data_IF_427241593950
#
_entry.id   IF_427241593950
#
_cell.length_a   1.000
_cell.length_b   1.000
_cell.length_c   1.000
_cell.angle_alpha   90.00
_cell.angle_beta   90.00
_cell.angle_gamma   90.00
#
_symmetry.space_group_name_H-M   'P 1'
#
loop_
_entity.id
_entity.type
_entity.pdbx_description
1 polymer ?
#
# COMPACT_ATOMS: atom_id res chain seq x y z
N UNK A 1 -37.84 0.11 -11.30
CA UNK A 1 -36.67 1.28 -11.74
C UNK A 1 -37.17 2.19 -9.78
N UNK A 2 -36.98 1.65 -8.46
CA UNK A 2 -37.00 2.10 -7.97
C UNK A 2 -35.69 2.27 -7.27
N UNK A 3 -35.27 3.60 -7.59
CA UNK A 3 -34.06 4.11 -6.84
C UNK A 3 -34.35 4.66 -5.51
N UNK A 4 -33.49 3.95 -4.71
CA UNK A 4 -33.43 4.58 -2.87
C UNK A 4 -32.37 5.92 -3.45
N UNK A 5 -33.84 6.72 -3.16
CA UNK A 5 -33.21 8.37 -3.07
C UNK A 5 -32.99 8.25 -1.64
N UNK A 6 -31.87 8.40 -2.10
CA UNK A 6 -30.96 9.05 -0.73
C UNK A 6 -31.36 10.10 -0.57
N UNK A 7 -32.32 10.51 0.36
CA UNK A 7 -32.59 11.80 1.12
C UNK A 7 -32.52 11.95 2.40
N UNK A 8 -31.20 13.08 2.37
CA UNK A 8 -30.62 13.54 3.41
C UNK A 8 -31.73 14.16 4.28
N UNK A 9 -32.53 14.03 5.28
CA UNK A 9 -33.08 14.06 6.68
C UNK A 9 -32.61 13.56 7.90
N UNK A 10 -31.90 14.42 7.94
CA UNK A 10 -30.87 14.62 9.64
C UNK A 10 -32.39 15.12 9.98
N UNK A 11 -33.25 14.72 11.21
CA UNK A 11 -34.07 15.34 12.38
C UNK A 11 -33.34 14.58 13.58
N UNK A 12 -32.64 15.53 14.49
CA UNK A 12 -32.47 15.49 15.47
C UNK A 12 -33.58 15.65 16.53
N UNK A 13 -34.36 15.00 17.17
CA UNK A 13 -35.69 14.89 18.37
C UNK A 13 -35.79 13.15 18.70
N UNK A 14 -35.48 12.89 19.99
CA UNK A 14 -37.07 13.61 21.04
C UNK A 14 -38.11 12.64 20.92
N UNK A 15 -37.69 11.66 20.82
CA UNK A 15 -39.00 10.73 21.38
C UNK A 15 -38.94 9.37 21.68
N UNK A 16 -39.74 8.96 22.58
CA UNK A 16 -40.66 7.72 22.95
C UNK A 16 -40.05 6.04 22.34
N UNK A 17 -39.27 5.61 23.24
CA UNK A 17 -39.61 4.57 23.94
C UNK A 17 -40.48 3.38 23.20
N UNK A 18 -40.75 3.27 21.87
CA UNK A 18 -41.38 1.88 21.06
C UNK A 18 -40.59 1.70 20.17
N UNK A 19 -39.67 0.74 20.13
CA UNK A 19 -40.31 -1.10 20.05
C UNK A 19 -39.07 -1.61 20.91
N UNK A 20 -38.81 -1.79 21.75
CA UNK A 20 -37.93 -3.05 22.22
C UNK A 20 -38.22 -4.75 22.04
N UNK A 21 -38.81 -5.12 20.47
CA UNK A 21 -39.36 -6.18 20.04
C UNK A 21 -39.61 -6.79 18.68
N UNK A 22 -39.42 -5.98 17.99
CA UNK A 22 -39.84 -6.36 15.98
C UNK A 22 -38.99 -7.50 15.89
N UNK A 23 -37.46 -7.11 16.58
CA UNK A 23 -36.54 -7.99 15.78
C UNK A 23 -37.07 -9.47 16.14
N UNK A 24 -38.25 -9.46 17.84
CA UNK A 24 -38.68 -11.13 18.09
C UNK A 24 -39.55 -11.69 17.13
N UNK A 25 -40.21 -10.43 16.27
CA UNK A 25 -41.52 -10.85 15.55
C UNK A 25 -41.02 -12.07 14.41
N UNK A 26 -41.77 -13.43 14.32
CA UNK A 26 -41.61 -14.61 13.94
C UNK A 26 -41.74 -13.95 12.27
N UNK A 27 -42.39 -13.07 11.95
CA UNK A 27 -42.61 -12.90 10.34
C UNK A 27 -41.63 -11.98 9.97
N UNK A 28 -40.74 -10.76 10.60
CA UNK A 28 -40.34 -10.06 10.61
C UNK A 28 -38.56 -10.82 10.00
N UNK A 29 -38.31 -12.15 11.65
CA UNK A 29 -37.35 -12.46 11.17
C UNK A 29 -37.48 -13.39 10.16
N UNK A 30 -38.37 -13.80 9.46
CA UNK A 30 -38.44 -15.24 8.12
C UNK A 30 -38.10 -14.17 7.19
N UNK A 31 -38.86 -13.12 6.95
CA UNK A 31 -38.51 -12.11 6.24
C UNK A 31 -37.29 -11.10 5.85
N UNK A 32 -36.41 -10.94 7.42
CA UNK A 32 -34.73 -10.87 7.22
C UNK A 32 -34.37 -12.15 6.65
N UNK A 33 -34.31 -13.40 7.09
CA UNK A 33 -33.66 -14.48 6.91
C UNK A 33 -33.76 -14.49 5.30
N UNK A 34 -34.96 -14.37 4.61
CA UNK A 34 -35.23 -14.59 2.86
C UNK A 34 -34.22 -13.58 2.40
N UNK A 35 -34.38 -12.49 3.12
CA UNK A 35 -33.42 -11.49 2.38
C UNK A 35 -31.54 -11.89 2.23
N UNK A 36 -31.43 -12.04 3.39
CA UNK A 36 -30.16 -12.49 4.00
C UNK A 36 -29.66 -13.70 2.81
N UNK A 37 -30.65 -14.52 2.62
CA UNK A 37 -30.39 -16.10 1.73
C UNK A 37 -29.97 -15.79 0.29
N UNK A 38 -30.30 -14.75 0.03
CA UNK A 38 -30.07 -13.96 -1.32
C UNK A 38 -28.93 -13.08 -1.46
N UNK A 39 -28.16 -13.02 0.03
CA UNK A 39 -26.62 -12.27 0.02
C UNK A 39 -25.32 -13.34 -0.06
N UNK A 40 -24.55 -13.59 -0.88
CA UNK A 40 -23.49 -14.53 -0.79
C UNK A 40 -22.92 -13.94 0.55
N UNK A 41 -22.73 -12.39 0.33
CA UNK A 41 -21.65 -11.45 1.84
C UNK A 41 -21.83 -11.69 2.65
N UNK A 42 -22.45 -12.89 3.63
CA UNK A 42 -22.31 -13.55 5.21
C UNK A 42 -21.78 -12.47 5.80
N UNK A 43 -20.44 -11.19 5.31
CA UNK A 43 -19.99 -10.48 6.70
C UNK A 43 -21.08 -9.41 6.79
N UNK A 44 -21.81 -9.71 5.79
CA UNK A 44 -22.58 -7.71 6.04
C UNK A 44 -24.38 -8.78 6.14
N UNK A 45 -24.16 -9.49 6.82
CA UNK A 45 -25.92 -10.15 7.33
C UNK A 45 -25.75 -9.53 8.20
N UNK A 46 -25.20 -8.99 9.63
CA UNK A 46 -25.65 -8.53 10.37
C UNK A 46 -26.25 -7.14 10.37
N UNK A 47 -24.86 -6.71 9.43
CA UNK A 47 -25.20 -4.60 9.01
C UNK A 47 -26.52 -4.51 8.29
N UNK A 48 -26.79 -5.60 7.25
CA UNK A 48 -27.83 -5.23 6.34
C UNK A 48 -29.21 -5.78 7.52
N UNK A 49 -28.67 -6.68 8.31
CA UNK A 49 -30.43 -6.81 9.24
C UNK A 49 -30.84 -5.92 9.91
N UNK A 50 -29.60 -4.86 10.23
CA UNK A 50 -29.44 -3.65 10.85
C UNK A 50 -30.07 -2.70 10.49
N UNK A 51 -29.76 -2.58 9.39
CA UNK A 51 -30.02 -1.15 9.14
C UNK A 51 -31.72 -1.26 8.04
N UNK A 52 -32.14 -3.15 7.52
CA UNK A 52 -33.31 -3.19 6.87
C UNK A 52 -34.33 -3.07 8.28
N UNK A 53 -33.99 -3.73 9.69
CA UNK A 53 -34.68 -3.56 10.80
C UNK A 53 -35.14 -1.83 11.44
N UNK A 54 -33.68 -1.12 11.16
CA UNK A 54 -33.85 -0.17 11.08
C UNK A 54 -35.15 0.47 10.75
N UNK A 55 -34.99 0.57 9.40
CA UNK A 55 -36.17 0.90 8.24
C UNK A 55 -37.27 0.81 8.11
N UNK A 56 -37.35 -0.76 8.81
CA UNK A 56 -38.74 -1.12 9.37
C UNK A 56 -39.41 -0.61 10.60
N UNK A 57 -38.47 -0.39 11.91
CA UNK A 57 -39.20 0.33 12.84
C UNK A 57 -39.11 1.54 12.49
N UNK A 58 -38.62 2.73 11.89
CA UNK A 58 -39.11 3.56 10.99
C UNK A 58 -40.84 3.68 10.46
N UNK A 59 -40.98 2.87 9.33
CA UNK A 59 -42.29 2.67 9.14
C UNK A 59 -43.13 2.31 9.55
N UNK A 60 -42.96 1.26 10.54
CA UNK A 60 -44.51 0.85 11.53
C UNK A 60 -44.05 1.92 12.70
N UNK A 61 -43.12 2.95 13.46
CA UNK A 61 -43.55 3.81 14.24
C UNK A 61 -44.73 4.74 13.37
N UNK A 62 -44.03 5.27 12.46
CA UNK A 62 -44.77 6.25 11.32
C UNK A 62 -46.52 5.55 11.33
N UNK A 63 -46.49 4.15 10.76
CA UNK A 63 -48.47 3.60 10.71
C UNK A 63 -48.69 3.65 12.15
N UNK A 64 -48.14 3.41 13.01
CA UNK A 64 -48.95 4.09 14.72
C UNK A 64 -48.87 5.11 14.93
N UNK A 65 -48.01 5.82 14.78
CA UNK A 65 -48.27 7.53 15.10
C UNK A 65 -49.22 8.05 14.47
N UNK A 66 -49.33 8.15 13.18
CA UNK A 66 -49.89 8.55 11.75
C UNK A 66 -51.56 7.86 11.63
N UNK A 67 -51.65 6.75 11.78
CA UNK A 67 -52.85 6.03 11.14
C UNK A 67 -53.14 5.26 12.46
N UNK A 68 -52.92 5.60 14.03
CA UNK A 68 -53.17 4.59 14.82
C UNK A 68 -53.79 3.24 15.00
N UNK A 69 -52.13 2.73 14.06
CA UNK A 69 -52.55 0.57 13.85
C UNK A 69 -52.27 0.38 14.78
N UNK A 70 -52.39 -0.87 15.13
CA UNK A 70 -52.30 -1.80 15.96
C UNK A 70 -50.63 -2.52 15.76
N UNK A 71 -49.81 -2.63 16.19
CA UNK A 71 -48.53 -3.09 15.94
C UNK A 71 -48.22 -4.13 15.04
N UNK A 72 -49.14 -5.15 15.14
CA UNK A 72 -49.12 -6.43 14.11
C UNK A 72 -49.95 -6.14 12.40
N UNK A 73 -50.71 -4.79 13.13
CA UNK A 73 -51.27 -4.27 11.60
C UNK A 73 -50.18 -3.00 11.00
N UNK A 74 -49.10 -2.71 11.54
CA UNK A 74 -48.54 -1.85 11.31
C UNK A 74 -47.23 -2.52 10.15
N UNK A 75 -46.76 -4.20 11.31
CA UNK A 75 -45.95 -4.67 10.47
C UNK A 75 -46.23 -5.01 9.05
N UNK A 76 -47.27 -5.77 9.20
CA UNK A 76 -47.85 -6.10 8.19
C UNK A 76 -47.48 -5.70 6.57
N UNK A 77 -48.24 -3.94 6.81
CA UNK A 77 -48.16 -3.20 6.21
C UNK A 77 -46.73 -2.52 5.85
N UNK A 78 -45.94 -2.11 7.06
CA UNK A 78 -44.34 -2.13 6.58
C UNK A 78 -43.90 -2.66 5.54
N UNK A 79 -44.27 -4.24 5.73
CA UNK A 79 -43.39 -4.87 5.34
C UNK A 79 -43.72 -5.47 3.74
N UNK A 80 -45.22 -4.81 3.58
CA UNK A 80 -45.64 -4.98 2.05
C UNK A 80 -45.01 -4.04 1.17
N UNK A 81 -44.62 -2.36 1.99
CA UNK A 81 -44.19 -1.09 1.23
C UNK A 81 -42.94 -1.27 0.70
N UNK A 82 -42.05 -2.52 1.70
CA UNK A 82 -40.67 -2.68 1.80
C UNK A 82 -40.75 -3.60 0.47
N UNK A 83 -41.33 -4.06 0.35
CA UNK A 83 -41.84 -5.05 -0.89
C UNK A 83 -41.48 -6.26 -1.04
N UNK A 84 -40.80 -7.81 -1.66
CA UNK A 84 -40.78 -9.00 -2.06
C UNK A 84 -39.53 -9.20 -1.99
N UNK A 85 -39.14 -10.33 -0.34
CA UNK A 85 -37.97 -9.90 0.36
C UNK A 85 -36.78 -10.67 -0.98
N UNK A 86 -37.10 -11.68 -1.94
CA UNK A 86 -36.35 -12.03 -2.87
C UNK A 86 -35.47 -11.14 -3.50
N UNK A 87 -36.61 -10.23 -4.03
CA UNK A 87 -36.41 -9.02 -5.11
C UNK A 87 -35.31 -7.94 -4.56
N UNK A 88 -35.73 -7.82 -2.86
CA UNK A 88 -35.03 -7.07 -2.39
C UNK A 88 -33.13 -7.62 -2.03
N UNK A 89 -33.18 -8.88 -1.69
CA UNK A 89 -32.04 -9.44 -1.60
C UNK A 89 -31.60 -9.59 -2.69
N UNK A 90 -31.66 -10.10 -3.94
CA UNK A 90 -31.52 -9.76 -4.96
C UNK A 90 -30.16 -8.73 -5.15
N UNK A 91 -31.24 -7.41 -5.18
CA UNK A 91 -30.69 -5.96 -5.06
C UNK A 91 -29.53 -5.51 -4.67
N UNK A 92 -29.76 -6.13 -3.00
CA UNK A 92 -28.78 -5.90 -1.60
C UNK A 92 -27.50 -6.89 -2.46
N UNK A 93 -27.73 -7.68 -2.99
CA UNK A 93 -26.57 -8.82 -3.38
C UNK A 93 -25.94 -8.44 -4.03
N UNK A 94 -26.29 -7.31 -4.94
CA UNK A 94 -25.94 -6.84 -6.39
C UNK A 94 -25.07 -5.37 -5.87
N UNK A 95 -25.68 -5.15 -5.21
CA UNK A 95 -25.01 -3.68 -4.59
C UNK A 95 -23.53 -3.76 -3.91
N UNK A 96 -23.78 -5.18 -2.99
CA UNK A 96 -22.62 -5.25 -2.02
C UNK A 96 -21.75 -6.72 -2.78
N UNK A 97 -21.43 -6.82 -4.08
CA UNK A 97 -20.84 -7.78 -4.83
C UNK A 97 -19.41 -7.32 -4.61
N UNK A 98 -18.69 -8.43 -4.33
CA UNK A 98 -16.68 -8.38 -4.56
C UNK A 98 -16.96 -8.26 -5.96
N UNK A 99 -15.65 -7.33 -6.06
CA UNK A 99 -15.39 -7.00 -7.66
C UNK A 99 -14.06 -7.39 -7.57
N UNK A 100 -13.50 -7.84 -8.47
CA UNK A 100 -11.98 -8.07 -9.15
C UNK A 100 -12.11 -7.17 -10.16
N UNK A 101 -10.06 -6.84 -9.75
CA UNK A 101 -9.86 -6.05 -11.10
C UNK A 101 -8.83 -6.99 -11.89
N UNK A 102 -9.27 -7.95 -12.92
CA UNK A 102 -8.50 -8.45 -13.86
C UNK A 102 -7.62 -7.29 -14.63
N UNK A 103 -7.54 -6.55 -14.67
CA UNK A 103 -6.75 -5.75 -15.57
C UNK A 103 -5.19 -5.47 -14.67
N UNK A 104 -5.17 -5.72 -13.12
CA UNK A 104 -4.47 -5.32 -12.62
C UNK A 104 -3.41 -6.37 -12.07
N UNK A 105 -4.38 -7.52 -11.82
CA UNK A 105 -3.82 -8.74 -12.01
C UNK A 105 -3.08 -9.40 -13.24
N UNK A 106 -3.51 -9.34 -14.31
CA UNK A 106 -3.01 -9.47 -15.73
C UNK A 106 -1.61 -8.67 -15.73
N UNK A 107 -1.62 -7.22 -15.08
CA UNK A 107 -0.31 -6.76 -15.39
C UNK A 107 0.94 -7.39 -14.46
N UNK A 108 0.38 -7.51 -13.16
CA UNK A 108 1.05 -8.68 -12.56
C UNK A 108 1.79 -9.56 -12.86
N UNK A 109 1.16 -10.42 -13.22
CA UNK A 109 1.49 -11.44 -14.11
C UNK A 109 2.64 -11.40 -15.29
N UNK A 110 2.23 -10.23 -16.20
CA UNK A 110 2.96 -9.84 -17.34
C UNK A 110 4.48 -9.63 -16.61
N UNK A 111 4.02 -8.55 -15.31
CA UNK A 111 5.42 -7.89 -15.33
C UNK A 111 6.24 -9.17 -14.23
N UNK A 112 5.89 -9.92 -13.61
CA UNK A 112 6.35 -11.47 -13.23
C UNK A 112 7.11 -12.40 -14.43
N UNK A 113 6.43 -12.55 -15.15
CA UNK A 113 6.66 -12.84 -16.26
C UNK A 113 8.02 -12.76 -17.23
N UNK A 114 8.09 -11.16 -17.22
CA UNK A 114 9.56 -10.73 -17.75
C UNK A 114 10.20 -10.57 -16.92
N UNK A 115 10.03 -10.33 -15.55
CA UNK A 115 11.03 -10.28 -14.81
C UNK A 115 11.84 -11.90 -14.51
N UNK A 116 11.19 -12.81 -14.69
CA UNK A 116 11.31 -14.45 -14.85
C UNK A 116 12.43 -14.34 -16.18
N UNK A 117 11.87 -13.75 -17.13
CA UNK A 117 12.50 -14.25 -18.48
C UNK A 117 13.96 -13.66 -18.91
N UNK A 118 13.92 -11.99 -17.71
CA UNK A 118 14.75 -11.40 -17.66
C UNK A 118 16.77 -12.06 -16.52
N UNK A 119 15.59 -12.54 -15.62
CA UNK A 119 16.74 -13.31 -14.99
C UNK A 119 16.91 -14.77 -15.44
N UNK A 120 16.36 -15.41 -16.27
CA UNK A 120 16.49 -16.62 -17.29
C UNK A 120 17.72 -16.31 -18.39
N UNK A 121 17.64 -15.20 -18.65
CA UNK A 121 18.76 -14.43 -19.92
C UNK A 121 19.94 -14.15 -18.67
N UNK A 122 20.19 -13.84 -17.65
CA UNK A 122 21.13 -13.28 -17.02
C UNK A 122 21.79 -14.76 -16.20
N UNK A 123 20.80 -15.92 -16.23
CA UNK A 123 21.55 -16.83 -15.74
C UNK A 123 22.49 -17.72 -16.74
N UNK A 124 22.10 -17.68 -18.47
CA UNK A 124 23.08 -17.61 -19.33
C UNK A 124 24.19 -16.96 -19.58
N UNK A 125 23.82 -15.59 -18.87
CA UNK A 125 25.23 -14.42 -19.58
C UNK A 125 26.05 -14.71 -17.97
N UNK A 126 26.30 -15.15 -16.91
CA UNK A 126 26.40 -15.11 -15.80
C UNK A 126 27.84 -16.50 -15.46
N UNK A 127 26.60 -17.49 -15.75
CA UNK A 127 26.66 -18.94 -14.89
C UNK A 127 26.20 -19.41 -13.36
N UNK A 128 25.49 -18.66 -13.17
CA UNK A 128 25.13 -18.15 -12.05
C UNK A 128 23.59 -19.12 -11.51
N UNK A 129 23.93 -20.43 -11.68
CA UNK A 129 22.38 -20.84 -11.53
C UNK A 129 21.63 -20.61 -10.40
N UNK A 130 22.02 -20.80 -9.04
CA UNK A 130 21.65 -20.47 -8.13
C UNK A 130 20.04 -19.35 -7.68
N UNK A 131 20.01 -18.53 -8.33
CA UNK A 131 19.83 -17.03 -8.49
C UNK A 131 18.07 -17.02 -8.86
N UNK A 132 18.22 -17.85 -10.16
CA UNK A 132 16.90 -17.89 -10.68
C UNK A 132 15.79 -18.94 -10.33
N UNK A 133 16.59 -20.39 -9.23
CA UNK A 133 15.82 -21.33 -8.44
C UNK A 133 15.41 -20.63 -7.25
N UNK A 134 15.97 -19.42 -6.39
CA UNK A 134 16.02 -18.52 -5.06
C UNK A 134 14.97 -17.70 -5.77
N UNK A 135 14.68 -17.17 -6.70
CA UNK A 135 13.85 -16.03 -7.18
C UNK A 135 12.20 -17.23 -7.73
N UNK A 136 12.68 -17.86 -8.01
CA UNK A 136 10.86 -19.07 -8.37
C UNK A 136 10.45 -18.92 -6.61
N UNK A 137 11.24 -19.54 -5.51
CA UNK A 137 10.90 -19.24 -4.78
C UNK A 137 10.22 -18.69 -3.96
N UNK A 138 10.45 -16.91 -4.18
CA UNK A 138 10.47 -15.84 -3.08
C UNK A 138 8.97 -15.42 -4.27
N UNK A 139 8.83 -15.70 -5.32
CA UNK A 139 7.62 -15.79 -6.63
C UNK A 139 6.30 -16.66 -5.62
N UNK A 140 6.50 -17.73 -5.70
CA UNK A 140 5.62 -18.58 -5.67
C UNK A 140 4.73 -18.39 -4.41
N UNK A 141 6.11 -18.12 -3.12
CA UNK A 141 5.77 -17.30 -1.70
C UNK A 141 4.73 -15.97 -2.01
N UNK A 142 5.45 -15.11 -2.66
CA UNK A 142 4.60 -14.00 -2.58
C UNK A 142 3.64 -14.03 -3.58
N UNK A 143 3.03 -14.78 -4.54
CA UNK A 143 2.18 -14.55 -4.96
C UNK A 143 0.80 -15.45 -4.03
N UNK A 144 1.48 -16.62 -2.87
CA UNK A 144 0.62 -17.39 -1.69
C UNK A 144 0.51 -16.14 -1.11
N UNK A 145 1.14 -15.08 -0.81
CA UNK A 145 1.34 -14.18 0.46
C UNK A 145 -0.11 -12.66 -0.21
N UNK A 146 0.05 -12.54 -1.46
CA UNK A 146 -0.76 -11.87 -2.64
C UNK A 146 -2.36 -12.45 -2.25
N UNK A 147 -2.01 -14.04 -2.54
CA UNK A 147 -3.73 -14.80 -2.76
C UNK A 147 -4.34 -14.59 -1.23
N UNK A 148 -3.47 -14.83 -0.24
CA UNK A 148 -3.97 -14.61 1.34
C UNK A 148 -4.32 -13.13 1.70
N UNK A 149 -3.79 -12.30 1.59
CA UNK A 149 -3.95 -11.20 1.85
C UNK A 149 -4.96 -10.38 0.51
N UNK A 150 -5.25 -11.18 0.04
CA UNK A 150 -6.47 -10.60 -0.80
C UNK A 150 -7.74 -11.11 -0.61
N UNK A 151 -7.70 -12.61 0.30
CA UNK A 151 -9.03 -12.64 1.32
C UNK A 151 -9.19 -11.97 2.37
N UNK A 152 -7.70 -11.85 3.11
CA UNK A 152 -8.02 -11.17 4.16
C UNK A 152 -8.41 -9.67 4.45
N UNK A 153 -9.18 -9.18 5.53
CA UNK A 153 -9.72 -8.15 5.97
C UNK A 153 -8.95 -7.17 6.10
N UNK A 154 -8.30 -6.09 5.08
CA UNK A 154 -7.87 -4.74 5.36
C UNK A 154 -8.06 -4.06 7.09
N UNK A 155 -9.45 -3.78 7.09
CA UNK A 155 -9.98 -3.37 8.11
C UNK A 155 -9.49 -3.41 9.69
N UNK A 156 -8.79 -4.70 9.35
CA UNK A 156 -8.04 -5.01 10.79
C UNK A 156 -6.77 -4.70 11.15
N UNK A 157 -6.08 -4.49 10.29
CA UNK A 157 -4.62 -3.60 9.88
C UNK A 157 -4.92 -2.45 10.73
N UNK A 158 -5.97 -1.84 10.60
CA UNK A 158 -6.08 -0.53 11.42
C UNK A 158 -5.38 -0.26 12.61
N UNK A 159 -6.12 -1.31 13.09
CA UNK A 159 -6.07 -1.64 14.76
C UNK A 159 -4.16 -2.09 15.31
N UNK A 160 -3.77 -2.51 14.36
CA UNK A 160 -2.28 -3.41 13.98
C UNK A 160 -1.55 -2.09 14.03
N UNK A 161 -1.95 -1.11 13.14
CA UNK A 161 -0.84 0.18 12.88
C UNK A 161 0.35 0.71 13.81
N UNK A 162 0.14 0.73 14.60
CA UNK A 162 1.24 1.06 15.91
C UNK A 162 2.21 -0.19 15.97
N UNK A 163 1.44 -1.62 16.09
CA UNK A 163 2.06 -2.83 16.97
C UNK A 163 3.33 -3.41 15.47
N UNK A 164 2.24 -2.54 13.88
CA UNK A 164 2.91 -3.13 12.69
C UNK A 164 4.71 -1.72 12.60
N UNK A 165 4.05 -0.41 12.98
CA UNK A 165 5.16 0.30 13.34
C UNK A 165 6.65 -0.03 14.39
N UNK A 166 5.77 -0.62 15.19
CA UNK A 166 6.75 -0.37 16.40
C UNK A 166 7.84 -1.74 16.22
N UNK A 167 7.29 -2.98 15.74
CA UNK A 167 7.50 -3.96 15.07
C UNK A 167 9.10 -3.67 13.82
N UNK A 168 8.69 -2.67 13.11
CA UNK A 168 9.45 -2.50 11.89
C UNK A 168 10.67 -2.18 12.59
N UNK A 169 10.42 -0.46 13.77
CA UNK A 169 11.49 -0.29 13.76
C UNK A 169 12.33 -0.99 14.85
N UNK A 170 12.09 -1.96 15.55
CA UNK A 170 12.58 -2.95 16.72
C UNK A 170 13.46 -3.97 16.00
N UNK A 171 12.92 -4.34 14.08
CA UNK A 171 13.42 -4.95 12.73
C UNK A 171 14.86 -4.06 12.66
N UNK A 172 14.93 -2.96 12.25
CA UNK A 172 15.79 -2.17 11.64
C UNK A 172 16.53 -2.07 12.48
N UNK A 173 16.55 -1.96 13.87
CA UNK A 173 17.41 -1.66 15.01
C UNK A 173 18.17 -3.08 15.40
N UNK A 174 17.18 -4.42 15.32
CA UNK A 174 18.20 -5.50 15.18
C UNK A 174 19.20 -6.09 13.63
N UNK A 175 18.72 -5.16 13.18
CA UNK A 175 19.40 -5.41 11.50
C UNK A 175 21.06 -4.37 11.77
N UNK A 176 20.90 -3.31 12.80
CA UNK A 176 21.75 -2.30 12.78
C UNK A 176 22.70 -3.22 13.85
N UNK A 177 22.43 -4.10 15.01
CA UNK A 177 23.55 -4.26 15.90
C UNK A 177 23.40 -5.77 15.40
N UNK A 178 22.60 -6.63 15.15
CA UNK A 178 23.14 -7.84 15.07
C UNK A 178 23.29 -8.21 13.80
N UNK A 179 23.20 -7.45 12.88
CA UNK A 179 22.87 -7.86 11.24
C UNK A 179 24.58 -7.81 10.32
N UNK A 180 24.70 -8.56 9.72
CA UNK A 180 26.00 -8.48 8.66
C UNK A 180 25.97 -7.06 7.78
N UNK A 181 27.58 -6.76 8.06
CA UNK A 181 28.20 -5.87 7.22
C UNK A 181 28.18 -5.99 5.69
N UNK A 182 27.36 -5.58 5.14
CA UNK A 182 26.93 -6.01 3.65
C UNK A 182 27.50 -4.58 2.62
N UNK A 183 28.56 -4.16 1.80
CA UNK A 183 28.87 -3.42 1.00
C UNK A 183 29.15 -2.01 2.02
N UNK A 184 29.36 -2.27 3.35
CA UNK A 184 29.70 -1.12 4.32
C UNK A 184 28.56 -0.75 5.34
N UNK A 185 27.41 -1.25 5.32
CA UNK A 185 26.61 -1.23 5.74
C UNK A 185 25.85 -2.43 6.63
N UNK A 186 24.73 -2.01 7.94
CA UNK A 186 24.36 -3.25 8.10
C UNK A 186 23.06 -2.79 8.24
N UNK A 187 22.08 -3.21 6.98
CA UNK A 187 20.91 -3.13 6.85
C UNK A 187 20.32 -4.80 6.66
N UNK A 188 21.01 -5.60 7.04
CA UNK A 188 20.20 -7.29 6.77
C UNK A 188 20.02 -7.61 8.16
N UNK A 189 19.14 -8.62 8.22
CA UNK A 189 19.17 -9.85 9.19
C UNK A 189 19.31 -11.40 8.36
N UNK A 190 20.43 -12.10 8.76
CA UNK A 190 20.90 -13.45 8.27
C UNK A 190 20.32 -14.11 8.87
N UNK A 191 19.49 -15.34 8.86
CA UNK A 191 19.28 -16.36 9.90
C UNK A 191 19.33 -17.37 8.84
N UNK A 192 20.46 -18.30 8.88
CA UNK A 192 21.10 -19.35 8.65
C UNK A 192 22.01 -19.01 6.86
N UNK A 193 21.12 -19.46 5.71
CA UNK A 193 21.60 -19.39 4.65
C UNK A 193 20.44 -17.99 3.95
N UNK A 194 20.04 -17.89 4.31
CA UNK A 194 18.55 -16.88 4.23
C UNK A 194 18.99 -14.97 4.92
N UNK A 195 19.47 -14.37 3.92
CA UNK A 195 19.59 -13.25 4.61
C UNK A 195 18.16 -11.97 3.98
N UNK A 196 17.84 -11.09 4.79
CA UNK A 196 16.58 -10.29 4.20
C UNK A 196 17.14 -8.87 4.72
N UNK A 197 17.11 -7.43 3.88
CA UNK A 197 17.30 -6.61 3.68
C UNK A 197 15.60 -5.69 4.65
N UNK A 198 15.84 -5.59 5.83
CA UNK A 198 14.71 -5.08 6.69
C UNK A 198 14.90 -3.29 5.66
N UNK A 199 15.78 -3.06 5.78
CA UNK A 199 15.92 -1.07 5.57
C UNK A 199 15.17 -0.86 3.93
N UNK A 200 14.94 -2.28 2.75
CA UNK A 200 14.59 -2.03 1.92
C UNK A 200 13.19 -2.01 1.55
N UNK A 201 13.08 -2.93 2.46
CA UNK A 201 10.77 -3.52 2.76
C UNK A 201 9.85 -2.49 3.37
N UNK A 202 10.84 -1.51 4.66
CA UNK A 202 10.85 -0.61 5.48
C UNK A 202 9.55 -0.02 5.22
N UNK A 203 9.92 0.90 4.11
CA UNK A 203 8.88 2.03 3.84
C UNK A 203 7.22 1.09 3.77
N UNK A 204 7.48 0.07 2.77
CA UNK A 204 6.11 -0.62 2.73
C UNK A 204 5.19 -1.03 4.12
N UNK A 205 5.97 -1.35 5.00
CA UNK A 205 5.48 -1.17 6.75
C UNK A 205 5.17 -0.34 6.97
N UNK A 206 5.99 1.03 7.16
CA UNK A 206 5.98 1.82 8.36
C UNK A 206 4.94 3.06 7.21
N UNK A 207 5.00 3.01 6.03
CA UNK A 207 3.73 3.90 5.85
C UNK A 207 2.49 3.24 5.20
N UNK A 208 2.34 2.07 5.59
CA UNK A 208 1.23 1.14 5.72
C UNK A 208 0.80 1.27 7.26
N UNK A 209 1.75 1.58 8.44
CA UNK A 209 1.70 2.05 10.11
C UNK A 209 1.19 3.19 9.84
N UNK A 210 1.81 4.29 9.11
CA UNK A 210 1.53 5.52 9.09
C UNK A 210 -0.12 5.78 8.67
N UNK A 211 -0.42 5.30 7.90
CA UNK A 211 -1.93 5.37 7.09
C UNK A 211 -3.31 5.24 7.91
N UNK A 212 -2.41 4.37 9.03
CA UNK A 212 -3.58 3.77 9.81
C UNK A 212 -3.19 4.59 11.17
N UNK A 213 -2.06 4.55 11.72
CA UNK A 213 -2.22 6.09 13.18
C UNK A 213 -2.55 7.37 12.77
N UNK A 214 -2.27 7.64 11.40
CA UNK A 214 -3.21 9.33 11.19
C UNK A 214 -4.60 8.90 10.81
N UNK A 215 -5.40 8.07 10.71
CA UNK A 215 -6.55 7.94 10.45
C UNK A 215 -7.19 7.75 12.26
N UNK A 216 -6.50 6.80 12.91
CA UNK A 216 -7.12 6.86 14.82
C UNK A 216 -6.45 8.30 15.53
N UNK A 217 -5.42 9.04 15.11
CA UNK A 217 -5.74 10.21 15.47
C UNK A 217 -7.07 11.27 14.89
N UNK A 218 -7.53 11.29 15.96
CA UNK A 218 -8.89 12.29 16.34
C UNK A 218 -8.19 13.30 15.98
N UNK A 219 -8.89 14.28 15.26
CA UNK A 219 -8.54 15.94 15.53
C UNK A 219 -9.07 16.80 16.96
N UNK A 220 -8.32 15.86 17.92
CA UNK A 220 -9.04 16.72 19.04
C UNK A 220 -9.04 18.27 19.25
N UNK A 221 -10.14 18.53 20.05
CA UNK A 221 -10.60 19.54 20.30
C UNK A 221 -9.97 20.54 21.41
N UNK A 222 -8.65 20.08 21.24
CA UNK A 222 -7.43 21.06 22.00
C UNK A 222 -7.89 22.80 22.05
N UNK A 223 -8.23 23.32 22.61
CA UNK A 223 -8.81 24.59 23.14
C UNK A 223 -7.55 25.06 23.28
N UNK A 224 -6.37 24.57 23.86
CA UNK A 224 -5.03 25.02 24.28
C UNK A 224 -4.07 25.44 22.97
N UNK A 225 -3.36 26.20 22.63
CA UNK A 225 -1.89 26.32 21.78
C UNK A 225 -0.72 25.47 22.14
N UNK A 226 -0.64 25.38 23.34
CA UNK A 226 0.16 24.53 24.10
C UNK A 226 -0.49 22.52 23.36
N UNK A 227 -1.14 22.81 23.60
CA UNK A 227 -1.73 20.81 23.21
C UNK A 227 -1.43 20.54 22.15
N UNK A 228 -1.69 21.79 20.88
CA UNK A 228 -1.65 21.41 19.35
C UNK A 228 -0.14 21.32 18.62
N UNK A 229 0.86 22.22 19.75
CA UNK A 229 2.68 22.09 19.66
C UNK A 229 2.98 20.78 20.14
N UNK A 230 2.38 20.31 21.25
CA UNK A 230 2.88 19.08 21.90
C UNK A 230 2.21 17.70 20.94
N UNK A 231 1.26 17.54 20.84
CA UNK A 231 0.83 16.51 19.18
C UNK A 231 1.51 17.04 18.22
N UNK A 232 1.40 18.19 17.80
CA UNK A 232 2.51 18.13 16.57
C UNK A 232 4.07 18.16 16.77
N UNK A 233 4.69 18.21 17.50
CA UNK A 233 6.13 17.44 18.13
C UNK A 233 6.26 16.12 18.09
N UNK A 234 5.10 15.62 18.64
CA UNK A 234 4.88 14.18 19.25
C UNK A 234 5.05 13.61 17.26
N UNK A 235 3.72 13.88 16.78
CA UNK A 235 3.51 13.42 15.48
C UNK A 235 4.83 13.34 15.18
N UNK A 236 5.43 14.58 14.68
CA UNK A 236 6.60 14.74 13.97
C UNK A 236 7.97 13.56 14.14
N UNK A 237 7.88 13.71 15.47
CA UNK A 237 9.18 12.94 15.74
C UNK A 237 8.77 10.91 15.84
N UNK A 238 7.19 11.13 15.98
CA UNK A 238 6.96 9.40 15.52
C UNK A 238 7.15 9.18 13.93
N UNK A 239 6.56 10.18 13.19
CA UNK A 239 6.31 9.92 11.52
C UNK A 239 7.76 10.22 11.21
N UNK A 240 8.86 11.26 11.45
CA UNK A 240 9.73 11.48 10.17
C UNK A 240 10.47 11.41 11.37
N UNK A 241 11.12 11.64 12.59
CA UNK A 241 12.50 11.87 13.34
C UNK A 241 12.86 10.53 13.68
N UNK A 242 12.01 9.58 13.97
CA UNK A 242 12.67 7.91 14.47
C UNK A 242 13.30 7.04 13.00
N UNK A 243 12.01 6.82 11.57
CA UNK A 243 12.18 6.32 10.66
C UNK A 243 13.51 6.81 10.08
N UNK A 244 13.59 8.50 10.14
CA UNK A 244 14.80 9.00 9.43
C UNK A 244 16.58 8.57 10.32
N UNK A 245 16.23 8.93 11.69
CA UNK A 245 17.34 8.03 12.52
C UNK A 245 18.11 6.73 12.34
N UNK A 246 16.68 6.30 11.98
CA UNK A 246 17.60 5.08 11.24
C UNK A 246 18.05 4.75 10.34
N UNK A 247 17.41 5.01 9.11
CA UNK A 247 17.60 5.30 8.04
C UNK A 247 19.15 5.79 7.82
N UNK A 248 19.06 7.00 8.16
CA UNK A 248 20.54 7.55 8.38
C UNK A 248 21.99 7.48 8.74
N UNK A 249 21.27 6.44 10.15
CA UNK A 249 22.77 5.95 10.69
C UNK A 249 22.97 4.54 9.94
N UNK A 250 22.15 3.55 9.45
CA UNK A 250 22.29 2.27 8.35
C UNK A 250 22.94 2.91 6.89
N UNK A 251 23.18 4.12 6.20
CA UNK A 251 23.38 4.64 5.24
C UNK A 251 22.44 4.18 3.85
N UNK A 252 21.30 4.53 4.66
CA UNK A 252 19.60 3.68 3.91
C UNK A 252 19.43 4.90 3.38
N UNK A 253 19.75 5.28 1.83
CA UNK A 253 19.57 6.41 1.46
C UNK A 253 18.11 6.15 0.84
N UNK A 254 17.83 5.42 -0.25
CA UNK A 254 17.02 5.15 -0.98
C UNK A 254 15.93 4.73 -0.14
N UNK A 255 15.91 4.11 0.58
CA UNK A 255 14.46 3.56 1.55
C UNK A 255 14.21 5.29 2.14
N UNK A 256 15.03 6.04 2.88
CA UNK A 256 14.72 7.22 3.38
C UNK A 256 14.43 8.11 2.04
N UNK A 257 14.58 8.16 0.81
CA UNK A 257 13.86 9.11 0.36
C UNK A 257 12.85 8.65 -0.34
N UNK A 258 12.37 7.29 -0.62
CA UNK A 258 10.86 6.44 -0.77
C UNK A 258 10.48 6.96 0.53
N UNK A 259 10.79 6.58 1.62
CA UNK A 259 9.76 6.35 3.12
C UNK A 259 9.19 8.06 2.79
N UNK A 260 10.37 9.17 2.69
CA UNK A 260 10.02 10.38 3.17
C UNK A 260 8.92 11.14 1.91
N UNK A 261 9.21 10.71 0.33
CA UNK A 261 8.17 10.94 -0.47
C UNK A 261 6.85 10.44 -0.02
N UNK A 262 6.91 9.14 0.05
CA UNK A 262 5.69 8.29 0.53
C UNK A 262 5.16 9.08 1.32
N UNK A 263 5.56 9.20 2.65
CA UNK A 263 5.22 9.69 3.37
C UNK A 263 4.41 11.44 3.45
N UNK A 264 5.55 12.03 2.96
CA UNK A 264 5.18 13.50 2.00
C UNK A 264 3.31 13.89 1.47
N UNK A 265 3.14 12.78 0.15
CA UNK A 265 2.24 12.83 0.05
C UNK A 265 1.00 11.69 0.79
N UNK A 266 1.66 11.02 1.44
CA UNK A 266 0.24 10.46 2.23
C UNK A 266 -0.34 11.31 3.45
N UNK A 267 0.78 12.22 3.92
CA UNK A 267 0.41 13.62 4.62
C UNK A 267 -0.62 14.72 4.05
N UNK A 268 0.10 15.00 2.67
CA UNK A 268 -0.59 16.03 1.47
C UNK A 268 -2.64 15.81 1.42
N UNK A 269 -2.55 13.96 1.38
CA UNK A 269 -3.75 13.77 1.46
C UNK A 269 -4.65 13.06 2.69
N UNK A 270 -3.60 13.27 3.69
CA UNK A 270 -4.61 13.41 5.00
C UNK A 270 -4.92 15.08 5.33
N UNK A 271 -4.59 16.48 4.70
CA UNK A 271 -4.16 17.86 5.10
C UNK A 271 -3.25 18.09 6.20
N UNK A 272 -2.20 17.36 6.57
CA UNK A 272 -1.09 17.16 7.58
C UNK A 272 -0.03 17.59 7.19
N UNK A 273 0.25 18.33 5.92
CA UNK A 273 1.43 18.93 5.59
C UNK A 273 2.25 19.85 6.14
N UNK A 274 1.91 20.55 7.28
CA UNK A 274 2.80 21.30 8.08
C UNK A 274 3.84 20.55 8.95
N UNK A 275 3.37 19.09 9.34
CA UNK A 275 4.55 17.99 9.39
C UNK A 275 5.74 18.11 8.57
N UNK A 276 5.55 18.11 7.72
CA UNK A 276 6.80 18.55 6.44
C UNK A 276 7.63 19.28 6.77
N UNK A 277 7.57 20.49 7.24
CA UNK A 277 8.42 21.25 7.74
C UNK A 277 9.60 21.13 9.05
N UNK A 278 8.87 20.04 9.65
CA UNK A 278 10.02 19.86 10.81
C UNK A 278 11.28 19.15 9.70
N UNK A 279 10.69 18.13 8.61
CA UNK A 279 11.56 16.93 8.48
C UNK A 279 12.65 17.59 7.10
N UNK A 280 12.13 18.72 6.30
CA UNK A 280 12.87 19.63 5.91
C UNK A 280 14.31 20.37 6.75
N UNK A 281 13.56 20.40 8.21
CA UNK A 281 14.57 21.42 8.75
C UNK A 281 15.50 20.22 9.42
N UNK A 282 15.13 19.19 10.34
CA UNK A 282 16.53 17.84 11.13
C UNK A 282 16.80 17.52 10.01
N UNK A 283 16.25 16.87 9.04
CA UNK A 283 16.88 15.72 8.09
C UNK A 283 18.26 16.27 7.23
N UNK A 284 18.10 17.45 6.70
CA UNK A 284 19.76 17.77 6.40
C UNK A 284 20.77 18.14 7.43
N UNK A 285 20.18 18.51 8.43
CA UNK A 285 21.05 18.98 9.55
C UNK A 285 21.43 17.66 10.58
N UNK A 286 21.04 16.63 10.66
CA UNK A 286 21.03 15.16 10.98
C UNK A 286 21.98 14.39 9.98
N UNK A 287 21.35 14.76 8.60
CA UNK A 287 22.67 13.86 8.02
C UNK A 287 24.28 14.57 7.94
N UNK A 288 24.14 15.96 7.77
CA UNK A 288 25.74 16.58 8.39
C UNK A 288 25.92 16.30 9.28
N UNK A 289 25.41 16.30 10.36
CA UNK A 289 26.03 15.57 11.70
C UNK A 289 26.64 14.20 11.74
N UNK A 290 26.37 12.97 11.03
CA UNK A 290 26.55 11.94 10.74
C UNK A 290 27.38 11.84 9.73
N UNK A 291 27.34 12.23 9.19
CA UNK A 291 28.75 12.71 8.43
C UNK A 291 30.02 12.93 8.53
N UNK A 292 29.77 13.70 9.90
CA UNK A 292 30.89 14.29 10.52
C UNK A 292 31.60 13.15 11.68
N UNK A 293 30.21 12.38 12.10
CA UNK A 293 30.64 11.71 12.83
C UNK A 293 31.27 10.34 12.81
N UNK A 294 30.74 10.14 11.75
CA UNK A 294 30.82 8.81 11.51
C UNK A 294 31.04 8.99 9.87
N UNK A 295 32.71 9.19 9.17
CA UNK A 295 32.72 9.36 7.55
C UNK A 295 32.80 8.05 7.35
N UNK A 296 33.28 7.03 7.41
CA UNK A 296 33.39 5.72 7.25
C UNK A 296 31.73 5.00 6.79
N UNK A 297 31.38 5.15 7.53
CA UNK A 297 30.30 4.64 6.77
C UNK A 297 29.55 5.18 5.97
N UNK A 298 29.74 6.43 5.90
CA UNK A 298 29.10 7.09 4.61
C UNK A 298 29.47 7.40 3.38
N UNK A 299 30.88 6.49 3.55
CA UNK A 299 31.91 6.53 2.30
C UNK A 299 31.20 6.20 0.86
N UNK A 300 30.91 5.19 1.34
CA UNK A 300 30.18 4.57 -0.05
C UNK A 300 28.82 5.26 -0.84
N UNK A 301 28.30 5.48 0.22
CA UNK A 301 26.94 6.30 -0.25
C UNK A 301 27.50 7.94 -0.59
N UNK A 302 28.33 8.28 -0.05
CA UNK A 302 29.04 9.85 -0.88
C UNK A 302 29.67 9.85 -1.83
N UNK A 303 30.40 8.26 -2.43
CA UNK A 303 31.42 7.95 -3.62
C UNK A 303 30.56 8.25 -4.56
N UNK A 304 29.00 7.37 -4.30
CA UNK A 304 27.51 7.40 -5.59
C UNK A 304 27.10 8.58 -6.12
N UNK A 305 26.85 9.75 -5.11
CA UNK A 305 26.14 10.50 -5.05
C UNK A 305 27.44 11.95 -5.78
N UNK A 306 28.43 11.87 -5.47
CA UNK A 306 30.13 12.51 -5.62
C UNK A 306 29.57 12.10 -7.38
N UNK A 307 30.08 10.95 -7.32
CA UNK A 307 29.84 10.25 -8.44
C UNK A 307 28.94 11.00 -9.61
N UNK A 308 27.57 10.93 -9.49
CA UNK A 308 26.69 11.30 -10.20
C UNK A 308 26.86 12.81 -10.68
N UNK A 309 27.48 13.63 -9.75
CA UNK A 309 27.93 15.21 -9.72
C UNK A 309 28.84 15.12 -10.57
N UNK A 310 30.19 15.00 -10.63
CA UNK A 310 31.18 14.93 -11.04
C UNK A 310 31.68 13.55 -11.62
N UNK A 311 31.04 12.92 -12.59
CA UNK A 311 31.32 11.46 -13.28
C UNK A 311 32.82 11.50 -14.07
N UNK A 312 33.51 12.75 -13.96
CA UNK A 312 35.10 12.38 -14.33
C UNK A 312 35.94 12.56 -13.27
N UNK A 313 35.84 12.53 -12.34
CA UNK A 313 36.76 12.25 -10.67
C UNK A 313 36.81 10.73 -11.37
N UNK A 314 37.96 10.35 -11.27
CA UNK A 314 38.90 9.10 -11.27
C UNK A 314 38.34 8.58 -10.35
N UNK A 315 37.39 7.25 -10.78
CA UNK A 315 36.66 5.91 -9.93
C UNK A 315 35.71 6.42 -9.81
N UNK A 316 35.18 7.66 -9.65
CA UNK A 316 33.58 7.93 -8.37
C UNK A 316 32.19 7.90 -10.33
N UNK A 317 32.39 7.68 -11.26
CA UNK A 317 31.42 7.55 -12.59
C UNK A 317 30.88 5.87 -12.88
N UNK A 318 31.79 5.23 -12.47
CA UNK A 318 31.70 3.18 -12.92
C UNK A 318 30.47 3.31 -12.89
N UNK A 319 29.43 3.11 -12.07
CA UNK A 319 28.38 2.61 -12.28
C UNK A 319 27.70 3.54 -13.22
N UNK A 320 27.49 4.68 -13.06
CA UNK A 320 26.94 5.63 -14.08
C UNK A 320 27.09 5.28 -15.26
N UNK A 321 28.42 5.45 -15.61
CA UNK A 321 28.93 5.50 -17.24
C UNK A 321 28.70 4.22 -17.71
N UNK A 322 28.81 3.05 -17.23
CA UNK A 322 28.27 1.55 -17.31
C UNK A 322 27.30 1.38 -17.70
N UNK A 323 26.54 2.00 -17.05
CA UNK A 323 24.85 2.21 -17.09
C UNK A 323 24.46 2.60 -18.58
N UNK A 324 25.24 4.35 -18.59
CA UNK A 324 24.03 4.68 -19.80
C UNK A 324 25.28 4.12 -21.13
N UNK A 325 26.27 3.49 -21.23
CA UNK A 325 26.83 3.03 -22.11
C UNK A 325 26.18 1.90 -22.43
N UNK A 326 25.40 0.76 -21.78
CA UNK A 326 25.19 -0.68 -21.88
C UNK A 326 23.56 -0.02 -22.88
N UNK A 327 23.25 1.38 -21.88
CA UNK A 327 21.83 1.67 -22.81
C UNK A 327 22.08 1.96 -24.08
N UNK A 328 23.11 2.65 -24.62
CA UNK A 328 23.43 3.33 -25.73
C UNK A 328 23.81 2.36 -26.68
N UNK A 329 24.46 1.15 -25.88
CA UNK A 329 24.66 0.18 -27.36
C UNK A 329 23.60 -0.40 -27.54
N UNK A 330 22.75 -1.26 -26.51
CA UNK A 330 21.89 -1.92 -26.41
C UNK A 330 20.86 -1.39 -27.88
N UNK A 331 21.39 -0.14 -28.40
CA UNK A 331 20.07 -0.16 -30.19
C UNK A 331 18.19 -0.63 -29.83
N UNK A 332 18.16 -0.53 -30.68
CA UNK A 332 16.85 -0.80 -30.96
C UNK A 332 16.47 -2.05 -30.37
N UNK A 333 17.09 -2.91 -31.02
CA UNK A 333 17.13 -4.43 -31.08
C UNK A 333 17.69 -5.46 -29.93
N UNK A 334 18.34 -5.03 -29.35
CA UNK A 334 19.17 -5.40 -28.62
C UNK A 334 20.35 -6.14 -28.91
N UNK A 335 21.62 -6.32 -28.05
CA UNK A 335 22.69 -7.35 -28.36
C UNK A 335 22.35 -8.53 -28.59
N UNK A 336 21.07 -9.09 -28.16
CA UNK A 336 20.71 -10.79 -28.31
C UNK A 336 20.36 -11.06 -26.93
N UNK A 337 20.05 -11.72 -26.80
CA UNK A 337 19.73 -12.84 -25.11
C UNK A 337 20.16 -13.83 -24.36
N UNK A 338 20.47 -13.25 -23.18
CA UNK A 338 21.40 -14.19 -22.61
C UNK A 338 23.08 -13.52 -22.88
N UNK A 339 23.48 -12.38 -23.40
CA UNK A 339 24.63 -11.94 -23.57
C UNK A 339 25.26 -11.34 -22.38
N UNK A 340 26.80 -12.07 -22.48
CA UNK A 340 27.69 -11.35 -21.39
C UNK A 340 28.26 -10.02 -21.69
N UNK A 341 27.84 -9.88 -20.16
CA UNK A 341 28.51 -8.39 -20.13
C UNK A 341 29.08 -8.40 -18.84
N UNK A 342 30.28 -8.34 -18.72
CA UNK A 342 31.46 -8.08 -17.67
C UNK A 342 31.74 -6.84 -17.38
N UNK A 343 31.04 -6.07 -18.17
CA UNK A 343 31.22 -4.36 -18.01
C UNK A 343 30.29 -3.92 -17.27
N UNK A 344 29.04 -4.33 -17.18
CA UNK A 344 27.84 -3.63 -16.15
C UNK A 344 28.19 -4.48 -15.40
N UNK A 345 28.04 -3.71 -14.29
CA UNK A 345 28.29 -4.09 -12.98
C UNK A 345 26.19 -4.21 -12.16
N UNK A 346 26.67 -5.00 -10.80
CA UNK A 346 25.13 -4.58 -10.22
C UNK A 346 23.66 -4.97 -10.93
N UNK A 347 24.15 -5.78 -12.39
CA UNK A 347 23.02 -6.34 -13.15
C UNK A 347 22.10 -7.19 -12.11
N UNK A 348 22.39 -8.08 -10.97
CA UNK A 348 21.46 -8.86 -10.59
C UNK A 348 20.47 -7.63 -8.98
N UNK A 349 20.83 -6.65 -9.38
CA UNK A 349 20.05 -5.47 -8.19
C UNK A 349 19.43 -4.48 -8.60
N UNK A 350 20.51 -3.24 -8.99
CA UNK A 350 20.40 -2.22 -9.08
C UNK A 350 20.01 -1.84 -10.51
N UNK A 351 21.12 -2.35 -11.48
CA UNK A 351 20.64 -2.23 -12.97
C UNK A 351 20.74 -3.53 -13.74
N UNK A 352 19.13 -3.83 -13.58
CA UNK A 352 18.35 -4.64 -14.34
C UNK A 352 17.89 -4.03 -15.53
N UNK A 353 17.44 -2.55 -15.75
CA UNK A 353 17.23 -2.21 -16.63
C UNK A 353 17.91 -1.70 -17.68
N UNK A 354 19.30 -1.72 -17.21
CA UNK A 354 20.03 -1.29 -18.18
C UNK A 354 20.53 -2.42 -19.31
N UNK A 355 20.53 -3.58 -18.29
CA UNK A 355 20.76 -4.83 -18.77
C UNK A 355 19.68 -5.43 -19.85
N UNK A 356 18.61 -5.02 -19.69
CA UNK A 356 16.93 -5.38 -20.25
C UNK A 356 17.17 -4.54 -21.94
N UNK A 357 17.72 -3.00 -21.47
CA UNK A 357 17.45 -2.68 -22.55
C UNK A 357 18.90 -3.25 -23.80
N UNK A 358 19.96 -3.92 -22.81
CA UNK A 358 21.54 -3.86 -23.67
C UNK A 358 20.52 -4.87 -24.39
N UNK A 359 20.48 -6.25 -23.71
CA UNK A 359 20.01 -7.46 -24.49
C UNK A 359 18.86 -7.60 -25.29
N UNK A 360 17.80 -6.90 -25.11
CA UNK A 360 16.53 -6.90 -25.84
C UNK A 360 16.30 -5.26 -26.95
N UNK A 361 17.04 -4.52 -26.26
CA UNK A 361 16.72 -3.34 -27.08
C UNK A 361 16.14 -2.38 -26.13
N UNK A 362 15.59 -1.00 -26.61
CA UNK A 362 14.83 -0.09 -26.48
C UNK A 362 13.49 -0.22 -26.76
N UNK A 363 12.60 -1.02 -28.04
CA UNK A 363 11.84 -1.70 -27.71
C UNK A 363 10.80 -1.90 -26.94
N UNK A 364 12.05 -3.03 -26.52
CA UNK A 364 11.34 -4.00 -25.28
C UNK A 364 11.58 -2.97 -23.92
N UNK A 365 12.63 -2.27 -23.79
CA UNK A 365 12.72 -1.11 -22.46
C UNK A 365 11.01 -0.35 -22.33
N UNK A 366 11.28 0.56 -23.30
CA UNK A 366 9.89 0.88 -23.41
C UNK A 366 8.11 0.28 -23.08
N UNK A 367 8.24 -1.06 -23.38
CA UNK A 367 7.62 -1.89 -23.35
C UNK A 367 7.28 -2.46 -21.76
N UNK A 368 8.05 -2.19 -21.15
CA UNK A 368 8.47 -2.55 -19.60
C UNK A 368 7.55 -1.39 -19.07
N UNK A 369 8.39 0.14 -19.56
CA UNK A 369 8.23 0.82 -18.77
C UNK A 369 6.47 1.37 -19.06
N UNK A 370 5.85 0.88 -20.33
CA UNK A 370 4.43 1.57 -20.13
C UNK A 370 3.85 0.66 -19.44
N UNK A 371 4.06 -0.40 -19.71
CA UNK A 371 3.26 -1.92 -18.62
C UNK A 371 2.83 -1.29 -17.50
N UNK A 372 4.70 -0.84 -16.26
CA UNK A 372 4.77 -0.36 -15.00
C UNK A 372 4.03 0.90 -15.14
N UNK A 373 3.87 2.12 -15.63
CA UNK A 373 3.07 3.16 -15.66
C UNK A 373 1.58 2.67 -16.00
N UNK A 374 1.18 2.01 -17.03
CA UNK A 374 -0.51 1.45 -16.75
C UNK A 374 -0.62 0.43 -15.14
N UNK A 375 0.28 -0.29 -15.08
CA UNK A 375 -0.16 -0.64 -13.65
C UNK A 375 -0.23 0.43 -12.99
N UNK A 376 0.94 1.09 -12.53
CA UNK A 376 0.70 2.68 -11.32
C UNK A 376 -0.31 3.29 -11.16
N UNK A 377 -0.94 3.69 -12.90
CA UNK A 377 -2.07 4.03 -13.09
C UNK A 377 -3.79 3.50 -12.93
N UNK A 378 -3.24 2.39 -13.32
CA UNK A 378 -4.96 1.55 -12.62
C UNK A 378 -4.68 1.70 -10.68
N UNK A 379 -3.72 1.49 -10.48
CA UNK A 379 -4.02 1.94 -8.96
C UNK A 379 -4.50 2.56 -8.06
N UNK A 380 -3.55 3.96 -9.02
CA UNK A 380 -3.87 5.16 -8.73
C UNK A 380 -5.63 5.45 -8.57
N UNK A 381 -6.15 4.91 -9.80
CA UNK A 381 -7.54 5.25 -10.59
C UNK A 381 -8.35 4.03 -9.48
N UNK A 382 -7.93 3.08 -8.82
CA UNK A 382 -8.27 2.84 -8.19
C UNK A 382 -8.86 2.48 -6.51
N UNK A 383 -7.35 3.53 -6.39
CA UNK A 383 -7.48 4.42 -4.73
C UNK A 383 -8.04 6.26 -4.90
N UNK A 384 -8.33 6.48 -6.01
CA UNK A 384 -9.28 7.46 -6.37
C UNK A 384 -10.68 7.50 -5.84
N UNK A 385 -11.42 6.03 -6.46
CA UNK A 385 -12.78 5.67 -6.00
C UNK A 385 -12.59 5.14 -5.06
N UNK A 386 -12.22 5.52 -4.04
CA UNK A 386 -12.44 5.13 -2.27
C UNK A 386 -13.13 6.42 -1.95
N UNK A 387 -14.01 5.52 -0.87
CA UNK A 387 -14.56 6.66 0.02
C UNK A 387 -13.73 6.64 1.70
N UNK A 388 -13.42 5.34 2.03
CA UNK A 388 -12.69 5.40 3.17
C UNK A 388 -11.81 5.72 3.03
N UNK A 389 -11.19 6.67 3.92
CA UNK A 389 -9.73 7.66 4.20
C UNK A 389 -8.93 6.50 4.66
N UNK A 390 -8.97 5.38 5.60
CA UNK A 390 -7.62 4.04 5.30
C UNK A 390 -7.30 3.36 4.01
N UNK A 391 -8.52 3.19 4.08
CA UNK A 391 -8.65 2.41 2.20
C UNK A 391 -7.99 3.66 1.32
N UNK A 392 -8.02 4.25 1.40
CA UNK A 392 -7.13 5.80 0.01
C UNK A 392 -5.95 5.85 0.52
N UNK A 393 -5.49 5.95 2.07
CA UNK A 393 -3.86 6.35 2.62
C UNK A 393 -3.49 5.18 2.20
N UNK A 394 -4.13 3.42 2.33
CA UNK A 394 -3.13 2.66 1.98
C UNK A 394 -2.85 2.71 1.31
N UNK A 395 -3.81 2.72 0.20
CA UNK A 395 -3.70 2.71 -1.33
C UNK A 395 -2.80 3.64 -2.48
N UNK A 396 -2.93 5.16 -2.09
CA UNK A 396 -2.35 5.64 -2.23
C UNK A 396 -0.50 5.86 -1.92
N UNK A 397 -0.23 5.37 -0.79
CA UNK A 397 0.56 5.12 0.36
C UNK A 397 1.77 4.45 0.21
N UNK A 398 1.07 3.00 -0.57
CA UNK A 398 1.45 1.96 -0.78
C UNK A 398 2.15 1.86 -2.51
N UNK A 399 1.16 2.36 -3.02
CA UNK A 399 1.54 3.04 -4.71
C UNK A 399 2.39 4.11 -4.92
N UNK A 400 2.66 4.91 -3.44
CA UNK A 400 3.66 5.37 -3.59
C UNK A 400 5.28 4.97 -3.65
N UNK A 401 5.09 4.67 -2.33
CA UNK A 401 6.46 3.53 -2.48
C UNK A 401 6.63 2.72 -3.67
N UNK A 402 5.73 2.43 -4.13
CA UNK A 402 6.57 0.72 -5.73
C UNK A 402 6.73 1.89 -7.11
N UNK A 403 5.82 3.23 -6.62
CA UNK A 403 6.04 3.97 -7.80
C UNK A 403 7.32 5.13 -8.14
N UNK A 404 7.61 5.05 -7.14
CA UNK A 404 8.71 6.19 -6.76
C UNK A 404 10.25 4.93 -6.67
N UNK A 405 10.06 3.92 -6.28
CA UNK A 405 10.95 2.57 -6.60
C UNK A 405 10.82 2.67 -8.12
N UNK A 406 10.22 2.76 -9.30
CA UNK A 406 10.29 2.27 -10.17
C UNK A 406 10.65 3.56 -11.58
N UNK A 407 10.51 4.78 -10.83
CA UNK A 407 10.49 6.25 -11.22
C UNK A 407 12.20 6.23 -11.20
N UNK A 408 12.55 6.28 -9.83
CA UNK A 408 14.47 6.76 -9.82
C UNK A 408 14.95 5.64 -10.32
N UNK A 409 14.75 4.22 -10.24
CA UNK A 409 15.57 3.35 -11.11
C UNK A 409 15.94 3.30 -12.43
N UNK A 410 14.71 4.11 -13.26
CA UNK A 410 14.65 4.46 -14.42
C UNK A 410 15.66 5.46 -15.05
N UNK A 411 15.19 6.35 -13.88
CA UNK A 411 16.66 7.89 -14.15
C UNK A 411 17.51 7.39 -13.95
N UNK A 412 17.80 6.85 -12.95
CA UNK A 412 19.23 6.44 -12.42
C UNK A 412 20.11 5.57 -13.55
N UNK A 413 19.14 4.96 -14.34
CA UNK A 413 19.84 3.80 -15.72
C UNK A 413 20.05 4.90 -16.76
N UNK A 414 19.27 5.60 -16.75
CA UNK A 414 19.43 6.53 -17.96
C UNK A 414 20.45 7.75 -17.85
N UNK A 415 21.45 8.23 -15.97
CA UNK A 415 22.18 8.93 -15.61
C UNK A 415 21.59 10.02 -15.38
N UNK A 416 20.28 10.40 -15.27
CA UNK A 416 19.36 11.35 -14.66
C UNK A 416 19.58 11.69 -12.81
N UNK A 417 19.55 10.50 -12.03
CA UNK A 417 19.66 10.56 -10.91
C UNK A 417 20.78 9.58 -10.59
N UNK A 418 21.31 9.67 -9.15
CA UNK A 418 22.21 9.34 -8.60
C UNK A 418 22.11 7.60 -8.41
N UNK A 419 22.84 6.93 -8.27
CA UNK A 419 22.69 5.68 -8.16
C UNK A 419 23.00 4.95 -6.38
N UNK A 420 21.50 5.32 -5.45
CA UNK A 420 21.84 5.42 -4.80
C UNK A 420 21.39 3.94 -3.53
N UNK A 421 21.76 3.31 -4.16
CA UNK A 421 21.89 1.59 -3.40
C UNK A 421 20.79 1.20 -3.13
N UNK A 422 19.73 0.07 -3.41
CA UNK A 422 18.91 -0.32 -3.56
C UNK A 422 17.30 -0.04 -3.87
N UNK A 423 17.56 0.75 -4.82
CA UNK A 423 16.49 1.22 -5.62
C UNK A 423 16.15 0.11 -6.88
N UNK A 424 15.57 -0.95 -6.82
CA UNK A 424 15.11 -1.61 -7.69
C UNK A 424 13.69 -1.25 -8.45
N UNK A 425 13.78 -2.42 -9.64
CA UNK A 425 12.52 -2.06 -10.75
C UNK A 425 11.46 -3.14 -9.70
N UNK A 426 10.24 -2.47 -9.02
CA UNK A 426 9.53 -3.20 -8.58
C UNK A 426 8.76 -4.17 -9.37
N UNK A 427 8.30 -5.22 -8.57
CA UNK A 427 7.98 -6.65 -9.32
C UNK A 427 8.65 -7.60 -10.32
N UNK A 428 9.43 -7.10 -11.15
CA UNK A 428 10.37 -7.09 -12.43
C UNK A 428 12.09 -7.06 -11.66
N UNK A 429 12.44 -7.34 -10.53
CA UNK A 429 13.91 -7.06 -9.60
C UNK A 429 14.05 -8.79 -9.23
N UNK A 430 15.59 -8.73 -9.01
CA UNK A 430 15.38 -10.53 -8.78
C UNK A 430 14.93 -10.12 -6.82
N UNK A 431 14.99 -9.16 -6.33
CA UNK A 431 15.38 -9.01 -4.90
C UNK A 431 14.17 -9.93 -4.32
N UNK A 432 14.43 -10.63 -2.92
CA UNK A 432 13.37 -11.26 -1.90
C UNK A 432 11.98 -10.20 -1.87
N UNK A 433 12.39 -9.11 -1.96
CA UNK A 433 11.04 -8.19 -1.58
C UNK A 433 10.31 -7.87 -2.79
N UNK A 434 10.34 -8.85 -3.47
CA UNK A 434 9.39 -9.22 -4.25
C UNK A 434 7.89 -9.67 -3.68
N UNK A 435 8.24 -10.93 -2.42
CA UNK A 435 7.31 -11.11 -1.97
C UNK A 435 6.86 -10.22 -1.14
N UNK A 436 7.36 -9.16 -0.26
CA UNK A 436 6.47 -7.65 -0.01
C UNK A 436 5.70 -6.91 -0.88
N UNK A 437 6.34 -6.87 -1.94
CA UNK A 437 5.94 -6.16 -3.38
C UNK A 437 4.25 -6.80 -3.63
N UNK A 438 4.35 -7.91 -3.62
CA UNK A 438 3.51 -9.27 -3.62
C UNK A 438 1.98 -8.84 -2.82
N UNK A 439 2.54 -8.78 -1.47
CA UNK A 439 1.95 -8.77 -0.48
C UNK A 439 1.10 -7.50 -0.74
N UNK A 440 1.83 -6.29 -0.89
CA UNK A 440 1.36 -4.78 -0.64
C UNK A 440 0.31 -4.65 -1.78
N UNK A 441 0.26 -5.55 -3.25
CA UNK A 441 -0.42 -5.79 -4.45
C UNK A 441 -1.56 -6.23 -3.63
N UNK A 442 -1.38 -7.39 -2.72
CA UNK A 442 -2.62 -8.27 -2.85
C UNK A 442 -3.57 -7.53 -1.28
N UNK A 443 -2.43 -6.96 -0.99
CA UNK A 443 -3.69 -5.97 0.33
C UNK A 443 -4.44 -4.72 -0.52
N UNK A 444 -3.65 -4.28 -1.68
CA UNK A 444 -4.42 -3.26 -2.66
C UNK A 444 -6.01 -3.82 -2.93
N UNK A 445 -5.83 -5.15 -3.56
CA UNK A 445 -6.86 -5.43 -4.25
C UNK A 445 -7.83 -5.95 -3.11
N UNK A 446 -7.67 -7.02 -1.75
CA UNK A 446 -8.10 -6.73 -1.29
C UNK A 446 -9.26 -5.59 -0.43
N UNK A 447 -8.39 -4.17 -0.57
CA UNK A 447 -9.00 -2.87 -0.60
C UNK A 447 -10.39 -3.06 -1.37
N UNK A 448 -9.71 -3.23 -3.05
CA UNK A 448 -10.58 -2.60 -3.75
C UNK A 448 -11.82 -4.10 -3.99
N UNK A 449 -11.76 -5.02 -3.36
CA UNK A 449 -12.62 -6.22 -4.13
C UNK A 449 -13.99 -5.82 -2.99
N UNK A 450 -13.49 -4.89 -1.56
CA UNK A 450 -14.37 -4.37 -0.58
C UNK A 450 -14.90 -3.23 -1.04
N UNK A 451 -14.60 -2.16 -1.66
CA UNK A 451 -14.48 -1.09 -2.44
C UNK A 451 -16.33 -0.45 -1.75
N UNK A 452 -17.41 -1.77 -2.26
CA UNK A 452 -18.75 -1.35 -2.15
C UNK A 452 -19.36 -1.93 -1.09
N UNK A 453 -18.55 -2.25 -0.34
CA UNK A 453 -19.24 -2.55 1.29
C UNK A 453 -19.01 -1.67 1.81
N UNK A 454 -18.16 0.06 1.81
CA UNK A 454 -17.47 0.63 2.55
C UNK A 454 -18.68 1.64 2.61
N UNK A 455 -19.72 1.69 2.05
CA UNK A 455 -21.16 2.61 2.03
C UNK A 455 -21.73 2.59 3.66
N UNK A 456 -21.92 1.85 3.92
CA UNK A 456 -22.58 1.39 5.27
C UNK A 456 -21.96 1.68 6.78
N UNK A 457 -20.98 1.04 6.13
CA UNK A 457 -20.20 0.64 8.16
C UNK A 457 -19.38 1.87 8.45
N UNK A 458 -19.36 2.95 8.26
CA UNK A 458 -19.02 4.34 8.85
C UNK A 458 -20.66 4.78 9.36
N UNK A 459 -21.56 4.26 9.57
CA UNK A 459 -23.06 5.06 10.31
C UNK A 459 -23.07 4.15 11.69
N UNK A 460 -22.54 2.45 11.38
CA UNK A 460 -22.84 2.18 12.71
C UNK A 460 -21.98 1.96 13.67
N UNK A 461 -20.31 2.39 13.59
CA UNK A 461 -19.88 2.07 14.51
C UNK A 461 -20.01 3.90 15.03
N UNK A 462 -20.46 4.92 14.50
CA UNK A 462 -20.23 6.11 15.35
C UNK A 462 -21.48 5.93 16.26
N UNK A 463 -22.57 4.81 16.44
CA UNK A 463 -23.45 4.81 16.77
C UNK A 463 -23.53 4.09 18.63
N UNK A 464 -21.82 3.35 18.29
CA UNK A 464 -21.83 2.35 19.24
C UNK A 464 -20.56 3.20 20.43
N UNK A 465 -20.44 4.75 19.79
CA UNK A 465 -19.78 4.98 20.70
C UNK A 465 -20.00 6.17 21.48
N UNK A 466 -21.34 6.44 21.17
CA UNK A 466 -22.27 7.70 22.45
C UNK A 466 -23.04 7.18 23.23
#
# INVERSE_FOLDING_TARGET
MVLIQHDRYSHNRGGTRVMNGIEHNSIVRQYLDRICSQIKVKSMHEEIRLEILSHLEDLVAEKVESYGKTEGEAIGEALNQMGDPDSVGKQLNNAHKLKIEWSVLALVVCMLVIGLVTLYSLKFAMDEHLLFERKMIFVTLGIALMSSLYFFDYRRLLHYSRIVYVITLLLMFAAQWHGPQISGAKQWIAIGSFDFNVYAVSPYFLILAAAGMLQTEQPNQFENWKGIITQFLKSALVYMVFPACFYITAPAFASLIIYSISLGILLLVNKKWKLLLIGVGFIPLFILTQMVLYPRSWEYSWERYTAFIHPDLINGGYYIIRSVEAIHTGGMWGQGFGIETRRLPLISSELTFSYLVYSLGWVFGITVVVLTLLFISRIIRMGMNLHDGYAKGLVVGLTTVIGIQFVWNLLMCIGMLPILGGMQLPLLNWSKNTLIELGAVGLMLSIYRRKDLLGSSHQVQTNKVV
#
